data_IF_160608897463
#
_entry.id   IF_160608897463
#
_cell.length_a   1.000
_cell.length_b   1.000
_cell.length_c   1.000
_cell.angle_alpha   90.00
_cell.angle_beta   90.00
_cell.angle_gamma   90.00
#
_symmetry.space_group_name_H-M   'P 1'
#
loop_
_entity.id
_entity.type
_entity.pdbx_description
1 polymer ?
#
# COMPACT_ATOMS: atom_id res chain seq x y z
N UNK A 1 23.50 32.54 -42.55
CA UNK A 1 24.70 33.45 -41.47
C UNK A 1 25.84 32.09 -41.11
N UNK A 2 27.11 32.76 -40.99
CA UNK A 2 28.05 31.55 -40.53
C UNK A 2 28.40 31.37 -39.56
N UNK A 3 28.99 30.54 -38.97
CA UNK A 3 29.96 29.88 -37.79
C UNK A 3 30.11 30.73 -36.68
N UNK A 4 29.79 30.10 -35.32
CA UNK A 4 30.72 29.05 -34.70
C UNK A 4 31.54 30.21 -33.91
N UNK A 5 31.81 29.97 -32.89
CA UNK A 5 31.62 29.18 -31.11
C UNK A 5 32.91 29.77 -30.13
N UNK A 6 32.26 29.51 -29.05
CA UNK A 6 33.43 29.11 -27.74
C UNK A 6 34.34 30.40 -27.03
N UNK A 7 34.26 30.58 -26.08
CA UNK A 7 34.95 30.02 -24.94
C UNK A 7 34.37 30.09 -23.30
N UNK A 8 34.76 28.85 -22.88
CA UNK A 8 34.18 28.88 -21.56
C UNK A 8 35.05 29.88 -20.47
N UNK A 9 34.79 29.84 -18.92
CA UNK A 9 35.75 30.15 -18.10
C UNK A 9 34.69 29.94 -16.55
N UNK A 10 35.32 28.98 -16.07
CA UNK A 10 35.46 28.49 -14.67
C UNK A 10 34.79 29.42 -13.87
N UNK A 11 33.80 29.03 -12.91
CA UNK A 11 33.88 29.66 -11.53
C UNK A 11 33.86 28.31 -10.89
N UNK A 12 34.75 27.55 -10.29
CA UNK A 12 35.11 26.37 -9.19
C UNK A 12 34.77 27.32 -7.60
N UNK A 13 33.86 27.21 -7.13
CA UNK A 13 33.50 27.22 -5.81
C UNK A 13 32.27 26.80 -5.56
N UNK A 14 31.82 25.41 -4.33
CA UNK A 14 30.86 25.78 -3.54
C UNK A 14 30.40 23.83 -3.47
N UNK A 15 31.37 23.06 -2.56
CA UNK A 15 31.08 21.76 -2.39
C UNK A 15 29.79 22.06 -1.03
N UNK A 16 29.00 21.66 -1.45
CA UNK A 16 27.54 21.22 -0.50
C UNK A 16 27.65 20.11 -0.76
N UNK A 17 28.47 19.60 0.45
CA UNK A 17 28.66 18.13 1.25
C UNK A 17 27.05 17.81 1.31
N UNK A 18 26.29 17.46 0.31
CA UNK A 18 24.58 17.00 0.92
C UNK A 18 24.93 15.53 1.51
N UNK A 19 25.23 15.60 3.27
CA UNK A 19 25.73 14.11 3.50
C UNK A 19 24.71 13.33 3.05
N UNK A 20 25.13 12.28 2.71
CA UNK A 20 24.31 11.28 2.73
C UNK A 20 24.00 10.65 3.92
N UNK A 21 22.34 11.20 3.37
CA UNK A 21 20.98 10.69 4.02
C UNK A 21 20.60 9.88 2.70
N UNK A 22 21.13 8.75 1.97
CA UNK A 22 20.32 7.45 1.79
C UNK A 22 19.04 7.67 2.17
N UNK A 23 17.81 8.24 1.67
CA UNK A 23 16.53 7.94 1.33
C UNK A 23 16.50 7.17 0.36
N UNK A 24 16.23 5.47 1.17
CA UNK A 24 16.17 4.77 0.20
C UNK A 24 14.73 4.91 -0.53
N UNK A 25 14.94 5.21 -1.99
CA UNK A 25 14.07 5.41 -2.96
C UNK A 25 12.97 4.68 -2.55
N UNK A 26 11.58 5.57 -1.94
CA UNK A 26 10.36 4.79 -2.05
C UNK A 26 9.94 3.82 -3.49
N UNK A 27 10.04 3.00 -3.72
CA UNK A 27 9.37 2.38 -5.18
C UNK A 27 7.95 2.16 -5.86
N UNK A 28 7.66 3.07 -6.39
CA UNK A 28 6.25 2.86 -6.76
C UNK A 28 5.61 2.44 -7.89
N UNK A 29 4.70 1.50 -7.32
CA UNK A 29 4.23 0.47 -8.49
C UNK A 29 2.81 0.96 -8.71
N UNK A 30 2.39 0.92 -10.29
CA UNK A 30 0.88 0.42 -11.04
C UNK A 30 0.91 -0.13 -11.33
N UNK A 31 -0.70 -1.07 -10.30
CA UNK A 31 -1.34 -2.15 -11.10
C UNK A 31 -2.75 -1.48 -11.80
N UNK A 32 -3.41 -2.36 -12.21
CA UNK A 32 -4.63 -2.49 -12.83
C UNK A 32 -5.54 -3.12 -12.74
N UNK A 33 -6.73 -3.23 -11.82
CA UNK A 33 -7.36 -4.02 -11.55
C UNK A 33 -9.11 -4.03 -11.20
N UNK A 34 -9.99 -4.92 -10.68
CA UNK A 34 -10.99 -4.35 -10.32
C UNK A 34 -11.31 -3.73 -9.23
N UNK A 35 -11.85 -3.14 -8.46
CA UNK A 35 -11.95 -2.59 -7.13
C UNK A 35 -13.26 -2.65 -6.58
N UNK A 36 -13.33 -2.60 -4.99
CA UNK A 36 -14.77 -2.86 -4.92
C UNK A 36 -15.22 -1.58 -3.70
N UNK A 37 -16.19 -1.20 -3.63
CA UNK A 37 -16.49 0.26 -2.47
C UNK A 37 -17.56 -0.34 -1.78
N UNK A 38 -17.17 -1.07 -0.91
CA UNK A 38 -18.59 -1.30 0.23
C UNK A 38 -19.05 0.16 1.03
N UNK A 39 -20.60 0.38 0.98
CA UNK A 39 -20.69 1.34 2.02
C UNK A 39 -21.73 0.24 3.10
N UNK A 40 -21.40 0.71 4.27
CA UNK A 40 -22.24 -0.45 5.80
C UNK A 40 -22.29 -2.07 4.61
N UNK A 41 -21.09 -2.56 4.50
CA UNK A 41 -20.95 -3.73 3.94
C UNK A 41 -21.93 -4.39 2.76
N UNK A 42 -23.05 -3.16 2.20
CA UNK A 42 -23.47 -3.29 0.66
C UNK A 42 -22.20 -2.79 -0.23
N UNK A 43 -22.19 -3.72 -1.22
CA UNK A 43 -21.74 -3.43 -2.51
C UNK A 43 -22.25 -1.74 -2.76
N UNK A 44 -21.44 -0.53 -3.33
CA UNK A 44 -21.65 0.06 -3.22
C UNK A 44 -21.14 0.56 -4.72
N UNK A 45 -20.06 0.31 -5.35
CA UNK A 45 -19.31 0.48 -6.38
C UNK A 45 -18.46 -0.88 -6.71
N UNK A 46 -18.56 -1.38 -7.90
CA UNK A 46 -17.45 -1.76 -8.36
C UNK A 46 -16.96 -2.25 -9.77
N UNK A 47 -15.62 -1.73 -10.06
CA UNK A 47 -15.26 -1.05 -11.41
C UNK A 47 -13.94 -1.71 -11.61
N UNK A 48 -13.01 -1.13 -12.57
CA UNK A 48 -11.66 -0.66 -13.13
C UNK A 48 -11.38 0.19 -12.15
N UNK A 49 -9.84 -0.18 -11.65
CA UNK A 49 -9.42 1.16 -10.73
C UNK A 49 -7.40 0.56 -11.16
N UNK A 50 -7.01 1.66 -11.11
CA UNK A 50 -5.76 2.01 -10.85
C UNK A 50 -5.00 1.71 -9.14
N UNK A 51 -4.27 1.08 -9.20
CA UNK A 51 -3.58 1.23 -7.82
C UNK A 51 -2.12 1.72 -7.43
N UNK A 52 -1.81 2.73 -7.11
CA UNK A 52 -0.37 2.97 -6.86
C UNK A 52 0.33 2.90 -5.37
N UNK A 53 0.94 1.97 -5.70
CA UNK A 53 1.68 1.21 -3.98
C UNK A 53 3.06 2.51 -4.00
N UNK A 54 3.32 2.32 -2.84
CA UNK A 54 4.67 3.21 -2.41
C UNK A 54 5.12 2.17 -1.02
N UNK A 55 6.20 1.80 -1.52
CA UNK A 55 6.75 0.88 -0.02
C UNK A 55 8.31 1.55 0.20
N UNK A 56 8.25 1.22 1.72
CA UNK A 56 9.52 1.58 1.85
C UNK A 56 9.95 1.72 3.63
N UNK A 57 11.36 1.43 4.25
CA UNK A 57 11.69 1.05 5.25
C UNK A 57 12.91 1.65 5.94
N UNK A 58 13.45 2.36 6.74
CA UNK A 58 14.34 2.91 7.14
C UNK A 58 15.64 1.77 7.27
N UNK A 59 16.50 1.47 6.52
CA UNK A 59 17.62 1.05 7.03
C UNK A 59 18.07 0.95 8.50
N UNK A 60 18.41 2.08 8.94
CA UNK A 60 18.81 2.42 10.30
C UNK A 60 17.77 2.32 11.13
N UNK A 61 16.82 2.28 10.80
CA UNK A 61 15.64 1.67 11.95
C UNK A 61 14.86 -0.08 11.08
N UNK A 62 15.44 -0.91 11.62
CA UNK A 62 14.80 -2.04 10.79
C UNK A 62 13.19 -2.21 11.23
N UNK A 63 13.06 -1.60 12.41
CA UNK A 63 12.06 -1.54 12.34
C UNK A 63 10.65 -0.37 12.25
N UNK A 64 11.38 0.51 11.20
CA UNK A 64 10.17 1.18 10.19
C UNK A 64 10.00 0.93 8.90
N UNK A 65 8.71 0.76 9.12
CA UNK A 65 8.20 0.14 7.64
C UNK A 65 7.04 1.24 7.40
N UNK A 66 6.52 0.98 5.96
CA UNK A 66 5.75 1.49 5.22
C UNK A 66 5.32 1.00 4.45
N UNK A 67 3.79 0.79 3.98
CA UNK A 67 2.89 0.18 2.65
C UNK A 67 1.91 1.45 2.38
N UNK A 68 1.95 2.29 1.68
CA UNK A 68 0.81 3.08 1.19
C UNK A 68 0.51 2.61 0.28
N UNK A 69 -0.88 2.78 -0.37
CA UNK A 69 -1.09 2.90 -1.57
C UNK A 69 -2.82 3.53 -2.07
N UNK A 70 -2.73 4.15 -3.24
CA UNK A 70 -3.57 5.13 -3.37
C UNK A 70 -4.56 4.00 -4.63
N UNK A 71 -5.94 3.85 -4.63
CA UNK A 71 -6.77 3.20 -5.55
C UNK A 71 -7.85 4.52 -6.10
N UNK A 72 -6.94 4.54 -7.58
CA UNK A 72 -8.09 5.70 -8.33
C UNK A 72 -8.95 4.90 -8.84
N UNK A 73 -10.36 5.49 -8.91
CA UNK A 73 -11.79 4.41 -9.03
C UNK A 73 -11.98 5.76 -10.22
N UNK A 74 -12.44 5.40 -11.38
CA UNK A 74 -13.42 6.36 -12.44
C UNK A 74 -14.34 7.35 -11.80
N UNK A 75 -15.35 6.37 -11.57
CA UNK A 75 -16.68 6.93 -10.81
C UNK A 75 -16.79 7.25 -9.29
N UNK A 76 -16.54 6.20 -8.46
CA UNK A 76 -15.72 6.25 -6.71
C UNK A 76 -15.25 6.94 -6.38
N UNK A 77 -14.04 7.47 -6.96
CA UNK A 77 -13.09 8.76 -6.70
C UNK A 77 -11.73 8.02 -5.94
N UNK A 78 -10.66 8.92 -5.28
CA UNK A 78 -9.45 8.43 -5.39
C UNK A 78 -9.34 7.54 -3.55
N UNK A 79 -9.50 7.04 -3.01
CA UNK A 79 -9.05 6.18 -1.60
C UNK A 79 -7.52 6.19 -1.52
N UNK A 80 -7.20 6.44 -0.33
CA UNK A 80 -6.04 6.34 -0.11
C UNK A 80 -5.49 5.27 1.68
N UNK A 81 -5.04 4.69 1.21
CA UNK A 81 -4.45 3.44 2.43
C UNK A 81 -3.01 3.58 2.60
N UNK A 82 -2.98 4.06 4.54
CA UNK A 82 -1.64 3.86 5.02
C UNK A 82 -1.68 2.89 5.88
N UNK A 83 -0.95 2.15 5.69
CA UNK A 83 0.03 0.87 6.80
C UNK A 83 0.92 1.68 6.99
N UNK A 84 1.44 1.79 8.01
CA UNK A 84 3.35 2.40 9.14
C UNK A 84 3.12 1.13 10.08
N UNK A 85 4.44 0.91 10.28
CA UNK A 85 4.73 0.50 12.06
C UNK A 85 6.27 1.36 12.01
N UNK A 86 5.96 1.56 12.95
CA UNK A 86 7.18 2.39 13.36
C UNK A 86 7.42 1.95 14.57
N UNK A 87 8.20 1.59 15.28
CA UNK A 87 9.38 0.98 16.24
C UNK A 87 10.58 2.04 16.70
N UNK A 88 10.37 2.45 17.78
CA UNK A 88 11.44 3.36 18.39
C UNK A 88 12.87 2.06 19.20
N UNK A 89 11.60 0.68 19.64
CA UNK A 89 12.50 -0.17 20.04
C UNK A 89 12.07 -1.58 19.54
N UNK A 90 12.43 -2.72 19.69
CA UNK A 90 11.57 -3.52 19.61
C UNK A 90 10.55 -3.94 20.54
N UNK A 91 10.64 -3.14 21.65
CA UNK A 91 9.45 -3.56 22.47
C UNK A 91 8.36 -2.34 22.27
N UNK A 92 9.11 -0.99 21.90
CA UNK A 92 7.71 -0.09 21.70
C UNK A 92 7.34 0.15 20.28
N UNK A 93 7.02 -0.40 19.40
CA UNK A 93 6.58 -0.25 18.23
C UNK A 93 4.64 0.85 18.16
N UNK A 94 4.23 1.13 17.35
CA UNK A 94 3.04 1.96 17.07
C UNK A 94 2.69 1.55 15.54
N UNK A 95 1.47 1.12 15.28
CA UNK A 95 0.81 0.59 13.96
C UNK A 95 0.31 1.69 13.82
N UNK A 96 0.17 1.76 12.54
CA UNK A 96 -1.39 2.87 12.02
C UNK A 96 -1.91 2.40 10.72
N UNK A 97 -2.87 2.24 10.69
CA UNK A 97 -3.51 1.78 9.39
C UNK A 97 -4.77 2.68 9.40
N UNK A 98 -5.23 3.05 8.08
CA UNK A 98 -6.03 3.86 7.60
C UNK A 98 -6.84 3.77 6.10
N UNK A 99 -7.84 4.04 5.94
CA UNK A 99 -8.24 4.47 4.87
C UNK A 99 -9.05 5.76 4.77
N UNK A 100 -8.59 6.69 4.23
CA UNK A 100 -8.95 8.06 3.84
C UNK A 100 -8.60 8.88 5.20
N UNK A 101 -7.75 8.83 5.81
CA UNK A 101 -7.16 8.98 7.18
C UNK A 101 -7.97 8.63 8.20
N UNK A 102 -9.01 7.86 8.10
CA UNK A 102 -9.90 7.10 9.10
C UNK A 102 -9.49 5.38 9.14
N UNK A 103 -9.08 5.59 10.75
CA UNK A 103 -8.78 4.15 11.19
C UNK A 103 -9.43 2.77 11.04
N UNK A 104 -8.70 2.00 10.46
CA UNK A 104 -9.05 0.86 9.10
C UNK A 104 -8.68 -0.28 10.22
N UNK A 105 -9.15 -1.73 9.54
CA UNK A 105 -8.75 -2.82 9.96
C UNK A 105 -9.10 -3.59 8.67
N UNK A 106 -7.83 -4.50 8.44
CA UNK A 106 -7.84 -5.58 7.10
C UNK A 106 -8.84 -6.06 8.02
N UNK A 107 -9.69 -6.75 6.24
CA UNK A 107 -10.68 -8.06 6.73
C UNK A 107 -10.52 -8.89 5.15
N UNK A 108 -11.21 -9.92 5.10
CA UNK A 108 -11.47 -10.04 3.52
C UNK A 108 -12.61 -10.39 3.25
N UNK A 109 -13.05 -11.03 1.85
CA UNK A 109 -14.61 -11.26 1.55
C UNK A 109 -14.46 -12.58 0.59
N UNK A 110 -15.23 -13.28 0.44
CA UNK A 110 -15.11 -14.60 -1.12
C UNK A 110 -15.51 -13.01 -2.16
N UNK A 111 -14.99 -13.48 -3.27
CA UNK A 111 -15.75 -13.05 -4.77
C UNK A 111 -16.64 -14.13 -5.22
N UNK A 112 -17.44 -14.74 -4.10
CA UNK A 112 -19.19 -15.16 -4.77
C UNK A 112 -20.45 -14.49 -4.69
N UNK A 113 -21.02 -15.01 -4.70
CA UNK A 113 -22.38 -14.29 -4.74
C UNK A 113 -22.63 -13.51 -2.86
N UNK A 114 -22.76 -12.32 -3.19
CA UNK A 114 -22.92 -11.92 -2.01
C UNK A 114 -21.97 -11.05 -0.94
N UNK A 115 -20.58 -11.44 -1.24
CA UNK A 115 -19.58 -10.81 -1.16
C UNK A 115 -19.01 -11.09 0.16
N UNK A 116 -19.55 -12.59 0.87
CA UNK A 116 -19.82 -12.66 2.54
C UNK A 116 -17.90 -12.17 3.05
N UNK A 117 -17.77 -11.72 4.34
CA UNK A 117 -17.10 -11.39 4.99
C UNK A 117 -16.29 -13.05 5.63
N UNK A 118 -15.09 -13.14 5.39
CA UNK A 118 -14.22 -14.43 5.73
C UNK A 118 -13.28 -14.01 7.47
N UNK A 119 -13.56 -14.28 8.10
CA UNK A 119 -12.30 -14.22 8.92
C UNK A 119 -11.16 -14.27 9.01
N UNK A 120 -9.92 -13.61 9.79
CA UNK A 120 -8.26 -13.98 9.06
C UNK A 120 -8.02 -15.50 9.38
N UNK A 121 -8.77 -16.14 10.08
CA UNK A 121 -8.03 -17.31 10.29
C UNK A 121 -8.58 -18.28 9.48
N UNK A 122 -9.93 -18.13 8.72
CA UNK A 122 -10.02 -18.65 7.92
C UNK A 122 -10.04 -18.53 6.53
N UNK A 123 -9.21 -17.70 6.23
CA UNK A 123 -8.19 -16.82 5.14
C UNK A 123 -7.22 -17.90 5.22
N UNK A 124 -6.59 -17.64 6.32
CA UNK A 124 -5.26 -18.33 6.41
C UNK A 124 -5.62 -20.06 6.35
N UNK A 125 -6.11 -20.75 6.34
CA UNK A 125 -6.77 -21.91 6.41
C UNK A 125 -7.09 -22.12 4.89
N UNK A 126 -7.48 -21.55 4.30
CA UNK A 126 -7.94 -21.89 2.47
C UNK A 126 -6.41 -22.17 1.77
N UNK A 127 -6.89 -23.40 1.00
CA UNK A 127 -5.34 -23.39 -0.38
C UNK A 127 -5.05 -22.24 -0.93
N UNK A 128 -4.04 -22.12 -1.39
CA UNK A 128 -3.26 -20.88 -1.50
C UNK A 128 -3.96 -20.38 -2.76
N UNK A 129 -4.55 -20.93 -4.17
CA UNK A 129 -5.56 -20.44 -5.30
C UNK A 129 -7.21 -20.38 -4.53
N UNK A 130 -7.60 -20.96 -2.96
CA UNK A 130 -8.80 -20.30 -2.62
C UNK A 130 -8.26 -19.10 -2.01
N UNK A 131 -7.13 -18.78 -1.70
CA UNK A 131 -6.39 -17.55 -1.02
C UNK A 131 -6.97 -16.44 -2.06
N UNK A 132 -6.15 -16.52 -3.52
CA UNK A 132 -6.11 -15.19 -4.05
C UNK A 132 -7.91 -15.36 -4.93
N UNK A 133 -8.81 -16.04 -4.52
CA UNK A 133 -9.99 -15.99 -4.93
C UNK A 133 -10.69 -14.94 -3.80
N UNK A 134 -9.99 -14.21 -2.70
CA UNK A 134 -10.69 -13.34 -1.53
C UNK A 134 -10.26 -12.16 -2.35
N UNK A 135 -11.22 -11.29 -2.21
CA UNK A 135 -10.65 -10.03 -2.24
C UNK A 135 -10.49 -9.76 -0.55
N UNK A 136 -9.04 -8.70 -0.72
CA UNK A 136 -8.66 -7.93 0.32
C UNK A 136 -9.27 -6.73 0.77
N UNK A 137 -9.83 -6.33 1.94
CA UNK A 137 -10.47 -5.25 2.02
C UNK A 137 -9.56 -4.38 3.28
N UNK A 138 -9.74 -3.15 3.69
CA UNK A 138 -9.68 -1.82 4.17
C UNK A 138 -10.73 -1.60 4.59
N UNK A 139 -11.15 -1.58 5.67
CA UNK A 139 -12.56 -1.33 6.58
C UNK A 139 -12.44 -0.47 7.46
N UNK A 140 -13.19 0.48 7.42
CA UNK A 140 -13.05 2.12 8.58
C UNK A 140 -13.55 0.79 9.80
N UNK A 141 -13.12 1.34 10.90
CA UNK A 141 -13.55 1.22 12.38
C UNK A 141 -14.74 1.28 12.42
N UNK A 142 -15.59 2.72 12.40
CA UNK A 142 -16.77 2.85 12.26
C UNK A 142 -18.12 1.86 11.29
N UNK A 143 -17.12 1.49 10.66
CA UNK A 143 -17.86 0.06 9.69
C UNK A 143 -18.94 0.72 8.14
N UNK A 144 -18.39 2.32 7.96
CA UNK A 144 -19.51 3.09 7.45
C UNK A 144 -18.83 2.81 5.87
N UNK A 145 -17.45 2.94 5.49
CA UNK A 145 -16.88 2.39 4.52
C UNK A 145 -15.39 1.30 4.33
N UNK A 146 -16.06 0.41 3.27
CA UNK A 146 -14.65 -0.17 2.57
C UNK A 146 -14.14 -0.38 1.50
N UNK A 147 -12.99 -0.72 1.41
CA UNK A 147 -12.62 -0.32 0.26
C UNK A 147 -11.93 -1.70 -0.36
N UNK A 148 -12.02 -2.59 -1.14
CA UNK A 148 -11.25 -4.02 -1.67
C UNK A 148 -10.86 -4.17 -3.19
N UNK A 149 -9.88 -4.82 -3.06
CA UNK A 149 -8.96 -5.35 -4.37
C UNK A 149 -8.97 -6.89 -4.23
N UNK A 150 -8.49 -7.51 -5.60
CA UNK A 150 -8.09 -8.44 -5.60
C UNK A 150 -6.65 -8.64 -4.72
N UNK A 151 -6.53 -10.43 -4.32
CA UNK A 151 -5.91 -10.84 -3.25
C UNK A 151 -4.34 -11.37 -4.29
N UNK A 152 -4.24 -10.69 -5.01
CA UNK A 152 -3.14 -10.84 -6.59
C UNK A 152 -1.53 -11.41 -5.72
N UNK A 153 -1.33 -10.41 -4.66
CA UNK A 153 -0.03 -10.10 -4.19
C UNK A 153 0.32 -10.82 -3.33
N UNK A 154 -0.21 -12.07 -2.36
CA UNK A 154 0.35 -12.78 -1.53
C UNK A 154 1.18 -13.56 -1.49
N UNK A 155 1.61 -13.78 -2.81
CA UNK A 155 2.12 -15.24 -3.60
C UNK A 155 3.10 -15.44 -4.07
N UNK A 156 3.73 -14.40 -5.29
CA UNK A 156 5.24 -14.15 -5.83
C UNK A 156 5.85 -13.77 -5.11
N UNK A 157 6.01 -13.52 -3.81
CA UNK A 157 6.68 -13.62 -2.45
C UNK A 157 6.00 -14.38 -1.39
N UNK A 158 6.50 -15.76 -1.38
CA UNK A 158 5.75 -16.39 -0.73
C UNK A 158 5.70 -15.72 0.80
N UNK A 159 4.46 -16.33 1.75
CA UNK A 159 3.59 -15.63 2.62
C UNK A 159 4.75 -15.59 4.07
N UNK A 160 5.96 -15.29 3.83
CA UNK A 160 6.34 -14.27 5.27
C UNK A 160 5.63 -13.57 5.22
N UNK A 161 4.58 -13.81 6.04
CA UNK A 161 3.95 -12.23 7.11
C UNK A 161 5.12 -11.44 7.32
N UNK A 162 5.06 -10.43 7.05
CA UNK A 162 6.29 -9.64 8.31
C UNK A 162 6.22 -10.39 9.63
N UNK A 163 7.84 -10.95 9.55
CA UNK A 163 7.68 -11.76 10.69
C UNK A 163 7.95 -10.78 11.97
N UNK A 164 7.53 -9.30 12.26
CA UNK A 164 7.95 -8.63 12.76
C UNK A 164 6.75 -8.17 14.14
N UNK A 165 5.95 -8.81 13.77
CA UNK A 165 4.32 -8.92 14.72
C UNK A 165 4.58 -10.58 15.24
N UNK A 166 5.18 -11.06 15.90
CA UNK A 166 5.50 -12.18 16.82
C UNK A 166 6.52 -11.75 17.59
#
# INVERSE_FOLDING_TARGET
>A
MKKEAILSLVGLAGAIALSNHAMAMASQSLEEGTCYVFKQGKLASKEQCEIFSEQGGNSNFPSYGYENYSVKMPKAGVFHVVNSINCHSAKQCTSKHTLNKKKAVSQYRKNTKGYQVVSAKQAENLSYEAQESLLRCDKTTDGKLELCTANKEMVEYGAEAPRWAE
#
